data_IF_034908258761
#
_entry.id   IF_034908258761
#
_cell.length_a   1.000
_cell.length_b   1.000
_cell.length_c   1.000
_cell.angle_alpha   90.00
_cell.angle_beta   90.00
_cell.angle_gamma   90.00
#
_symmetry.space_group_name_H-M   'P 1'
#
loop_
_entity.id
_entity.type
_entity.pdbx_description
1 polymer ?
#
# COMPACT_ATOMS: atom_id res chain seq x y z
N UNK A 1 -6.33 10.75 -7.12
CA UNK A 1 -5.75 10.57 -5.64
C UNK A 1 -5.50 8.87 -6.20
N UNK A 2 -4.45 8.78 -5.47
CA UNK A 2 -3.69 7.36 -5.71
C UNK A 2 -3.28 6.78 -4.59
N UNK A 3 -3.47 5.89 -4.60
CA UNK A 3 -2.33 4.92 -3.46
C UNK A 3 -1.23 3.99 -4.16
N UNK A 4 -0.56 4.29 -3.11
CA UNK A 4 0.60 2.97 -3.40
C UNK A 4 1.21 2.27 -2.38
N UNK A 5 0.86 1.01 -2.57
CA UNK A 5 1.31 -0.44 -1.47
C UNK A 5 2.66 -0.51 -2.05
N UNK A 6 3.29 -0.04 -0.96
CA UNK A 6 4.78 -0.74 -0.85
C UNK A 6 4.86 -1.97 0.19
N UNK A 7 5.67 -3.24 -0.12
CA UNK A 7 5.20 -4.53 0.50
C UNK A 7 6.28 -5.31 0.48
N UNK A 8 6.81 -5.93 0.97
CA UNK A 8 8.41 -6.72 1.40
C UNK A 8 7.93 -8.00 2.35
N UNK A 9 8.63 -8.90 1.44
CA UNK A 9 8.77 -10.17 2.05
C UNK A 9 10.17 -10.97 1.85
N UNK A 10 10.85 -11.14 2.99
CA UNK A 10 12.45 -11.70 2.69
C UNK A 10 13.28 -10.69 2.09
N UNK A 11 12.86 -9.32 2.53
CA UNK A 11 14.08 -7.94 2.05
C UNK A 11 13.69 -7.26 0.86
N UNK A 12 12.97 -7.86 -0.33
CA UNK A 12 12.45 -7.48 -1.52
C UNK A 12 11.52 -6.36 -1.44
N UNK A 13 11.87 -4.89 -1.62
CA UNK A 13 10.04 -4.58 -1.43
C UNK A 13 10.02 -4.61 -3.06
N UNK A 14 8.65 -5.03 -3.41
CA UNK A 14 8.02 -4.49 -4.07
C UNK A 14 6.83 -3.44 -4.60
N UNK A 15 5.94 -2.91 -5.23
CA UNK A 15 5.12 -1.62 -5.31
C UNK A 15 4.22 -2.28 -6.11
N UNK A 16 3.53 -1.41 -5.79
CA UNK A 16 1.66 -1.69 -6.74
C UNK A 16 1.19 -0.28 -6.22
N UNK A 17 0.11 -0.03 -7.31
CA UNK A 17 -0.63 1.53 -7.39
C UNK A 17 -2.41 1.04 -7.66
N UNK A 18 -2.88 1.81 -7.36
CA UNK A 18 -4.00 2.29 -7.57
C UNK A 18 -4.65 3.43 -7.28
N UNK A 19 -6.08 3.65 -8.00
CA UNK A 19 -6.91 4.94 -7.65
C UNK A 19 -7.72 4.79 -6.84
N UNK A 20 -7.97 3.29 -6.16
CA UNK A 20 -9.11 2.86 -5.46
C UNK A 20 -8.53 2.84 -4.32
N UNK A 21 -9.17 3.15 -2.69
CA UNK A 21 -9.23 2.74 -1.24
C UNK A 21 -9.18 1.65 -1.01
N UNK A 22 -10.34 1.33 -1.72
CA UNK A 22 -11.03 0.37 -0.84
C UNK A 22 -10.37 -1.24 -1.26
N UNK A 23 -9.74 -0.79 -2.90
CA UNK A 23 -8.88 -1.54 -3.52
C UNK A 23 -7.31 -2.04 -3.26
N UNK A 24 -7.00 -0.84 -2.23
CA UNK A 24 -5.65 -0.64 -1.67
C UNK A 24 -5.88 -1.54 -0.12
N UNK A 25 -6.93 -1.03 0.42
CA UNK A 25 -7.07 -2.11 1.87
C UNK A 25 -6.84 -3.17 1.86
N UNK A 26 -7.84 -3.69 0.77
CA UNK A 26 -8.41 -5.23 0.71
C UNK A 26 -6.33 -5.85 0.24
N UNK A 27 -6.12 -5.18 -0.71
CA UNK A 27 -4.75 -5.75 -0.99
C UNK A 27 -4.15 -6.08 0.02
N UNK A 28 -4.08 -4.64 0.81
CA UNK A 28 -2.86 -4.34 1.75
C UNK A 28 -3.64 -5.52 3.13
N UNK A 29 -4.35 -5.68 3.54
CA UNK A 29 -5.19 -6.79 4.64
C UNK A 29 -4.35 -7.97 3.73
N UNK A 30 -4.77 -8.31 2.47
CA UNK A 30 -3.94 -9.99 1.76
C UNK A 30 -2.55 -9.94 1.77
N UNK A 31 -2.13 -9.11 1.77
CA UNK A 31 -0.44 -9.28 2.06
C UNK A 31 -0.21 -9.69 3.10
N UNK A 32 -1.13 -9.19 4.57
CA UNK A 32 -0.36 -8.93 5.83
C UNK A 32 -0.61 -10.50 5.77
N UNK A 33 -1.46 -10.82 5.93
CA UNK A 33 -2.28 -11.88 6.01
C UNK A 33 -1.27 -12.90 5.36
N UNK A 34 -0.89 -12.71 4.04
CA UNK A 34 0.37 -13.81 4.26
C UNK A 34 1.72 -13.55 4.69
N UNK A 35 1.89 -12.79 5.57
CA UNK A 35 3.27 -12.24 5.94
C UNK A 35 4.23 -11.38 5.33
N UNK A 36 3.61 -10.43 4.44
CA UNK A 36 4.40 -9.28 3.85
C UNK A 36 4.49 -7.95 5.11
N UNK A 37 5.34 -7.49 4.96
CA UNK A 37 5.25 -6.32 5.62
C UNK A 37 4.67 -5.15 4.83
N UNK A 38 3.40 -4.38 5.07
CA UNK A 38 2.93 -3.77 4.04
C UNK A 38 2.69 -2.03 4.42
N UNK A 39 3.25 -1.15 3.67
CA UNK A 39 2.78 0.64 4.14
C UNK A 39 2.35 0.69 2.77
N UNK A 40 1.03 1.57 3.40
CA UNK A 40 0.09 2.06 1.76
C UNK A 40 0.16 3.98 2.66
N UNK A 41 0.34 4.36 1.48
CA UNK A 41 0.69 5.95 1.07
C UNK A 41 0.03 6.41 0.22
N UNK A 42 -1.07 7.44 0.23
CA UNK A 42 -2.09 7.99 -0.42
C UNK A 42 -1.41 9.47 -1.29
N UNK A 43 -1.24 9.43 -2.28
CA UNK A 43 -0.83 10.77 -2.97
C UNK A 43 -1.85 11.43 -3.40
N UNK A 44 -1.54 12.43 -3.25
CA UNK A 44 -3.15 13.92 -3.46
C UNK A 44 -2.13 15.02 -4.26
N UNK A 45 -3.13 16.02 -4.82
CA UNK A 45 -2.15 17.21 -5.32
C UNK A 45 -1.45 17.95 -4.58
N UNK A 46 -1.25 17.83 -3.24
CA UNK A 46 -0.58 18.30 -2.13
C UNK A 46 0.75 17.92 -1.31
N UNK A 47 1.19 16.50 -2.02
CA UNK A 47 1.48 15.31 -1.75
C UNK A 47 1.52 14.24 -1.21
N UNK A 48 2.34 13.56 -1.02
CA UNK A 48 1.95 11.76 -0.30
C UNK A 48 2.46 11.86 1.23
N UNK A 49 1.18 11.15 1.75
CA UNK A 49 1.12 11.09 3.16
C UNK A 49 0.97 8.98 3.95
N UNK A 50 1.97 8.88 4.34
CA UNK A 50 1.71 7.35 4.92
C UNK A 50 0.65 7.40 5.34
N UNK A 51 -0.66 6.20 5.24
CA UNK A 51 -1.52 6.11 5.49
C UNK A 51 -1.68 4.45 6.64
N UNK A 52 -2.55 5.19 7.80
CA UNK A 52 -2.76 3.50 8.38
C UNK A 52 -3.95 2.52 7.91
N UNK A 53 -4.26 2.85 6.90
CA UNK A 53 -4.87 1.84 5.75
C UNK A 53 -3.48 0.36 6.36
#
# INVERSE_FOLDING_TARGET
MRYQIVYCKRGWPLTTWTDNADRARKLAEQLRSTGYSVDVWQHTKDGAQKTDI
#
